data_IF_538769101883
#
_entry.id   IF_538769101883
#
_cell.length_a   1.000
_cell.length_b   1.000
_cell.length_c   1.000
_cell.angle_alpha   90.00
_cell.angle_beta   90.00
_cell.angle_gamma   90.00
#
_symmetry.space_group_name_H-M   'P 1'
#
loop_
_entity.id
_entity.type
_entity.pdbx_description
1 polymer ?
#
# COMPACT_ATOMS: atom_id res chain seq x y z
N UNK A 1 -9.11 -21.40 30.37
CA UNK A 1 -8.43 -22.32 28.73
C UNK A 1 -8.35 -21.47 28.05
N UNK A 2 -6.60 -21.23 27.07
CA UNK A 2 -6.23 -20.38 26.26
C UNK A 2 -6.96 -21.06 24.82
N UNK A 3 -7.64 -20.31 24.54
CA UNK A 3 -8.69 -20.77 23.08
C UNK A 3 -7.66 -20.36 22.23
N UNK A 4 -7.25 -21.10 21.07
CA UNK A 4 -6.56 -20.75 19.81
C UNK A 4 -7.00 -19.85 19.00
N UNK A 5 -6.78 -18.44 18.65
CA UNK A 5 -6.73 -17.97 17.79
C UNK A 5 -5.12 -18.13 17.16
N UNK A 6 -4.61 -19.09 16.30
CA UNK A 6 -3.47 -19.52 15.86
C UNK A 6 -4.66 -18.58 14.32
N UNK A 7 -3.04 -18.37 13.64
CA UNK A 7 -3.02 -17.29 11.93
C UNK A 7 -4.02 -16.37 12.13
N UNK A 8 -3.69 -15.34 12.26
CA UNK A 8 -3.96 -13.82 11.57
C UNK A 8 -2.38 -13.69 10.91
N UNK A 9 -1.61 -13.95 11.20
CA UNK A 9 0.25 -13.83 10.17
C UNK A 9 -0.48 -13.94 8.83
N UNK A 10 -1.08 -13.21 8.13
CA UNK A 10 -0.85 -13.19 6.46
C UNK A 10 -1.92 -12.35 5.82
N UNK A 11 -2.77 -12.03 6.45
CA UNK A 11 -3.68 -10.71 5.79
C UNK A 11 -3.26 -9.20 5.78
N UNK A 12 -2.45 -8.87 6.67
CA UNK A 12 -1.49 -7.69 6.88
C UNK A 12 -0.28 -7.43 6.28
N UNK A 13 0.62 -8.52 5.32
CA UNK A 13 1.47 -8.43 5.18
C UNK A 13 1.05 -7.58 3.32
N UNK A 14 1.85 -6.98 2.77
CA UNK A 14 1.73 -6.70 1.18
C UNK A 14 1.20 -5.53 1.32
N UNK A 15 1.43 -4.24 2.39
CA UNK A 15 1.81 -2.96 1.53
C UNK A 15 3.18 -3.05 1.90
N UNK A 16 3.94 -2.86 1.28
CA UNK A 16 5.00 -1.75 1.54
C UNK A 16 5.26 -0.78 0.43
N UNK A 17 5.03 -0.12 0.52
CA UNK A 17 5.28 1.27 0.35
C UNK A 17 6.78 0.97 0.33
N UNK A 18 7.45 0.56 -0.99
CA UNK A 18 8.81 0.62 -1.30
C UNK A 18 9.12 1.72 -0.38
N UNK A 19 10.10 1.71 0.42
CA UNK A 19 10.42 2.86 1.50
C UNK A 19 11.68 3.71 0.59
N UNK A 20 11.56 4.57 0.44
CA UNK A 20 12.54 6.13 -0.38
C UNK A 20 14.21 5.18 0.13
N UNK A 21 14.29 5.12 1.47
CA UNK A 21 15.31 4.30 2.18
C UNK A 21 15.80 3.24 1.54
N UNK A 22 15.01 2.06 1.12
CA UNK A 22 15.29 1.47 0.29
C UNK A 22 15.95 1.47 -0.93
N UNK A 23 15.77 2.26 -1.77
CA UNK A 23 16.26 3.02 -3.00
C UNK A 23 17.43 3.88 -2.99
N UNK A 24 17.19 4.44 -1.78
CA UNK A 24 18.24 5.41 -1.67
C UNK A 24 20.17 4.42 -1.17
N UNK A 25 19.69 3.55 -0.31
CA UNK A 25 20.16 2.34 0.16
C UNK A 25 20.93 1.54 -1.22
N UNK A 26 20.11 1.31 -2.17
CA UNK A 26 20.35 0.35 -3.16
C UNK A 26 21.30 0.74 -4.52
N UNK A 27 20.31 2.73 -4.75
CA UNK A 27 20.78 2.78 -6.05
C UNK A 27 21.57 4.31 -5.80
N UNK A 28 22.48 4.76 -6.38
CA UNK A 28 23.10 5.63 -6.67
C UNK A 28 22.36 6.75 -7.24
N UNK A 29 21.37 7.16 -6.97
CA UNK A 29 20.41 8.45 -6.83
C UNK A 29 20.81 9.94 -6.87
N UNK A 30 20.55 10.76 -8.21
CA UNK A 30 20.75 12.18 -8.15
C UNK A 30 19.74 12.84 -6.68
N UNK A 31 20.27 14.48 -6.14
CA UNK A 31 19.45 14.75 -5.47
C UNK A 31 18.51 14.99 -6.20
N UNK A 32 18.20 15.51 -7.11
CA UNK A 32 17.41 15.63 -8.57
C UNK A 32 16.22 14.18 -7.75
N UNK A 33 16.88 13.45 -8.13
CA UNK A 33 15.91 11.98 -8.21
C UNK A 33 15.38 12.18 -6.59
N UNK A 34 16.23 12.05 -5.99
CA UNK A 34 15.92 11.78 -4.21
C UNK A 34 14.84 12.92 -3.84
N UNK A 35 14.41 13.86 -4.37
CA UNK A 35 13.63 15.20 -4.20
C UNK A 35 12.35 14.38 -5.09
N UNK A 36 12.36 14.10 -5.83
CA UNK A 36 11.04 13.59 -6.89
C UNK A 36 10.50 12.25 -6.51
N UNK A 37 11.48 11.59 -5.83
CA UNK A 37 11.02 10.32 -5.03
C UNK A 37 10.50 10.67 -3.60
N UNK A 38 11.25 11.17 -3.07
CA UNK A 38 10.09 12.06 -1.78
C UNK A 38 8.94 12.83 -2.07
N UNK A 39 8.99 13.33 -3.20
CA UNK A 39 7.50 14.23 -3.32
C UNK A 39 6.38 13.32 -3.83
N UNK A 40 7.16 11.72 -4.45
CA UNK A 40 5.84 11.08 -5.09
C UNK A 40 5.74 9.45 -3.52
N UNK A 41 6.55 9.71 -2.72
CA UNK A 41 6.53 9.00 -1.46
C UNK A 41 4.95 9.92 -0.38
N UNK A 42 5.49 10.95 -0.40
CA UNK A 42 4.72 11.88 0.20
C UNK A 42 3.57 12.25 -0.24
N UNK A 43 2.84 11.97 -1.59
CA UNK A 43 1.94 12.06 -2.52
C UNK A 43 1.13 10.62 -1.94
N UNK A 44 1.78 9.54 -2.58
CA UNK A 44 1.34 8.30 -2.46
C UNK A 44 0.92 7.96 -0.89
N UNK A 45 1.43 8.36 0.10
CA UNK A 45 1.69 8.23 1.54
C UNK A 45 0.10 8.94 2.02
N UNK A 46 -0.40 10.06 1.70
CA UNK A 46 -1.43 10.39 1.55
C UNK A 46 -2.99 9.78 1.11
N UNK A 47 -2.55 9.45 0.08
CA UNK A 47 -3.57 8.77 -0.21
C UNK A 47 -3.60 7.53 -0.29
N UNK A 48 -2.61 6.75 0.40
CA UNK A 48 -2.60 5.71 1.35
C UNK A 48 -3.93 5.80 3.00
N UNK A 49 -3.06 6.63 3.44
CA UNK A 49 -3.96 7.58 4.68
C UNK A 49 -5.34 7.07 4.46
N UNK A 50 -5.54 8.39 3.41
CA UNK A 50 -6.71 8.37 3.22
C UNK A 50 -8.10 7.07 2.75
N UNK A 51 -7.00 6.08 2.38
CA UNK A 51 -7.92 5.22 2.38
C UNK A 51 -7.98 4.06 3.11
N UNK A 52 -6.89 4.03 3.65
CA UNK A 52 -7.16 3.47 5.49
C UNK A 52 -8.30 3.62 6.65
N UNK A 53 -8.39 5.38 6.32
CA UNK A 53 -9.38 5.73 7.04
C UNK A 53 -10.72 5.47 6.84
N UNK A 54 -11.07 5.56 5.25
CA UNK A 54 -12.18 4.73 5.09
C UNK A 54 -12.58 3.79 5.35
N UNK A 55 -11.47 2.75 5.34
CA UNK A 55 -11.50 1.37 5.25
C UNK A 55 -12.39 1.72 6.62
N UNK A 56 -11.42 2.19 7.83
CA UNK A 56 -11.58 2.27 9.18
C UNK A 56 -13.20 2.31 9.65
N UNK A 57 -13.65 3.32 9.06
CA UNK A 57 -14.83 3.91 8.96
C UNK A 57 -15.82 3.07 8.53
N UNK A 58 -15.75 1.96 7.40
CA UNK A 58 -16.27 1.12 6.97
C UNK A 58 -16.43 -0.04 7.88
N UNK A 59 -15.18 -0.36 8.49
CA UNK A 59 -15.06 -0.97 9.90
C UNK A 59 -16.15 -0.81 10.86
N UNK A 60 -15.92 0.51 11.75
CA UNK A 60 -16.95 1.45 12.59
C UNK A 60 -18.10 0.82 12.01
N UNK A 61 -18.82 1.55 10.90
CA UNK A 61 -20.29 1.43 10.79
C UNK A 61 -20.77 -0.20 10.25
N UNK A 62 -19.40 -1.13 10.15
CA UNK A 62 -20.20 -2.88 10.23
C UNK A 62 -20.37 -3.37 11.79
N UNK A 63 -19.78 -2.69 12.43
CA UNK A 63 -18.98 -3.03 13.95
C UNK A 63 -20.54 -2.53 14.76
N UNK A 64 -21.19 -1.53 14.22
CA UNK A 64 -22.13 -0.20 14.82
C UNK A 64 -23.59 -0.79 14.00
N UNK A 65 -24.43 -1.49 12.95
CA UNK A 65 -25.06 -1.37 11.98
C UNK A 65 -25.56 -2.79 11.47
N UNK A 66 -24.30 -3.89 12.32
CA UNK A 66 -24.36 -5.36 11.37
C UNK A 66 -25.54 -6.10 11.67
N UNK A 67 -26.72 -6.28 12.62
CA UNK A 67 -28.00 -6.99 12.81
C UNK A 67 -28.23 -7.48 11.21
N UNK A 68 -28.57 -6.98 10.13
CA UNK A 68 -28.63 -7.42 8.74
C UNK A 68 -27.53 -7.49 7.78
N UNK A 69 -28.38 -8.35 6.84
CA UNK A 69 -27.58 -9.06 5.76
C UNK A 69 -27.09 -7.52 4.68
N UNK A 70 -27.88 -6.61 4.71
CA UNK A 70 -27.68 -5.76 3.43
C UNK A 70 -26.36 -4.68 4.10
N UNK A 71 -26.60 -4.62 5.42
CA UNK A 71 -24.93 -3.84 6.08
C UNK A 71 -23.93 -4.57 6.01
N UNK A 72 -24.13 -6.11 5.68
CA UNK A 72 -22.34 -6.95 5.60
C UNK A 72 -22.33 -6.93 4.51
N UNK A 73 -23.29 -6.73 3.33
CA UNK A 73 -23.08 -6.96 2.12
C UNK A 73 -22.66 -5.50 1.37
N UNK A 74 -23.13 -4.35 2.48
CA UNK A 74 -22.54 -3.06 2.23
C UNK A 74 -20.92 -2.99 2.25
N UNK A 75 -20.63 -3.75 3.50
CA UNK A 75 -19.20 -3.51 3.88
C UNK A 75 -18.17 -4.50 2.80
N UNK A 76 -18.27 -5.76 2.35
CA UNK A 76 -17.64 -6.49 1.77
C UNK A 76 -17.55 -5.91 0.47
N UNK A 77 -18.37 -5.10 -0.14
CA UNK A 77 -18.38 -4.08 -1.17
C UNK A 77 -17.09 -3.21 -1.33
N UNK A 78 -17.35 -2.37 0.27
CA UNK A 78 -16.50 -1.53 0.66
C UNK A 78 -15.21 -2.21 0.94
N UNK A 79 -15.20 -3.26 1.23
CA UNK A 79 -13.72 -3.25 1.48
C UNK A 79 -13.02 -4.19 0.26
N UNK A 80 -13.67 -4.80 -0.70
CA UNK A 80 -13.57 -4.92 -2.07
C UNK A 80 -12.92 -4.03 -2.97
N UNK A 81 -13.42 -2.99 -2.75
CA UNK A 81 -13.14 -1.50 -3.45
C UNK A 81 -12.17 -1.32 -3.15
N UNK A 82 -11.67 -0.93 -1.55
CA UNK A 82 -10.50 -0.50 -1.08
C UNK A 82 -9.20 -1.34 -1.71
N UNK A 83 -9.67 -2.73 -1.76
CA UNK A 83 -8.42 -3.49 -1.83
C UNK A 83 -7.94 -3.32 -3.64
N UNK A 84 -9.35 -2.96 -4.37
CA UNK A 84 -8.76 -2.62 -6.32
C UNK A 84 -8.13 -1.24 -5.55
N UNK A 85 -8.70 -0.45 -4.64
CA UNK A 85 -7.68 1.02 -4.85
C UNK A 85 -6.50 0.99 -4.19
N UNK A 86 -6.03 0.22 -3.70
CA UNK A 86 -5.18 0.04 -2.86
C UNK A 86 -3.72 -0.69 -3.73
N UNK A 87 -4.27 -1.62 -4.56
CA UNK A 87 -3.60 -2.41 -5.69
C UNK A 87 -3.31 -1.34 -6.91
N UNK A 88 -4.75 -0.79 -6.94
CA UNK A 88 -4.32 0.87 -7.99
C UNK A 88 -2.97 1.70 -7.83
N UNK A 89 -3.16 2.01 -6.76
CA UNK A 89 -2.54 3.04 -5.87
C UNK A 89 -0.94 2.42 -5.52
N UNK A 90 -0.74 1.12 -5.73
CA UNK A 90 0.53 0.60 -5.22
C UNK A 90 1.26 0.38 -6.87
N UNK A 91 0.13 0.48 -8.18
CA UNK A 91 0.68 0.02 -9.26
C UNK A 91 1.38 1.35 -10.43
N UNK A 92 0.56 2.59 -9.25
CA UNK A 92 0.56 3.89 -9.96
C UNK A 92 2.13 4.46 -9.52
N UNK A 93 2.40 4.35 -7.87
CA UNK A 93 3.34 4.56 -7.48
C UNK A 93 4.78 4.13 -7.89
N UNK A 94 4.27 2.85 -8.33
CA UNK A 94 5.56 1.74 -9.25
C UNK A 94 5.89 2.46 -10.39
N UNK A 95 5.21 2.71 -11.20
CA UNK A 95 5.11 3.29 -12.62
C UNK A 95 5.62 4.56 -12.21
N UNK A 96 5.27 5.69 -11.72
CA UNK A 96 5.88 7.00 -11.13
C UNK A 96 7.11 6.45 -11.00
N UNK A 97 7.55 5.79 -9.91
CA UNK A 97 9.17 5.29 -9.63
C UNK A 97 9.60 5.30 -10.80
N UNK A 98 8.95 4.27 -11.87
CA UNK A 98 9.93 3.82 -13.09
C UNK A 98 10.40 4.80 -13.51
N UNK A 99 9.79 6.17 -14.25
CA UNK A 99 9.71 7.26 -15.16
C UNK A 99 11.07 8.11 -14.26
N UNK A 100 11.41 8.44 -12.75
CA UNK A 100 12.45 8.51 -12.17
C UNK A 100 13.61 8.36 -12.57
N UNK A 101 13.58 6.98 -12.15
CA UNK A 101 14.68 5.85 -12.49
C UNK A 101 15.27 5.90 -14.11
N UNK A 102 16.64 5.80 -14.02
CA UNK A 102 17.27 5.22 -15.57
C UNK A 102 17.00 3.58 -15.93
N UNK A 103 17.20 3.28 -17.15
CA UNK A 103 17.02 1.80 -17.36
C UNK A 103 17.76 1.06 -16.55
N UNK A 104 19.30 1.54 -16.05
CA UNK A 104 20.39 0.64 -15.11
C UNK A 104 19.58 0.20 -14.20
N UNK A 105 19.38 1.60 -13.37
CA UNK A 105 18.54 2.29 -12.02
C UNK A 105 17.38 0.74 -11.88
N UNK A 106 16.41 0.72 -12.70
CA UNK A 106 15.20 0.01 -12.75
C UNK A 106 16.00 -1.32 -12.88
N UNK A 107 16.52 -2.04 -13.35
CA UNK A 107 17.12 -3.07 -13.39
C UNK A 107 17.67 -3.71 -12.07
N UNK A 108 18.86 -2.70 -11.44
CA UNK A 108 19.35 -2.98 -10.59
C UNK A 108 18.17 -3.02 -8.94
N UNK A 109 17.32 -2.12 -9.20
CA UNK A 109 15.91 -2.14 -8.13
C UNK A 109 15.08 -3.43 -8.46
N UNK A 110 14.67 -4.32 -10.10
CA UNK A 110 14.63 -5.36 -9.88
C UNK A 110 14.92 -6.49 -9.33
N UNK A 111 16.33 -6.59 -9.76
CA UNK A 111 17.14 -7.53 -8.72
C UNK A 111 17.46 -7.56 -7.44
N UNK A 112 17.17 -6.22 -7.16
CA UNK A 112 17.28 -6.14 -5.55
C UNK A 112 15.40 -6.70 -4.75
N UNK A 113 14.96 -6.24 -5.65
CA UNK A 113 13.43 -6.72 -5.15
C UNK A 113 13.15 -8.40 -5.58
N UNK A 114 13.72 -8.82 -6.19
CA UNK A 114 13.74 -10.22 -6.46
C UNK A 114 14.94 -11.30 -5.65
N UNK A 115 15.76 -10.45 -5.29
CA UNK A 115 16.41 -11.23 -4.36
C UNK A 115 15.53 -11.64 -2.41
#
# INVERSE_FOLDING_TARGET
MPSQAKNRESSGRHFTLFTLTKVEETLAISHRQETQLRNLALHYGRLLVALLDHCQECAYNFHHESSDEVSRRRFLRAYSKAEAELKRLEREYRFEIDKVLSKEQRQSLRRFLAA
#
